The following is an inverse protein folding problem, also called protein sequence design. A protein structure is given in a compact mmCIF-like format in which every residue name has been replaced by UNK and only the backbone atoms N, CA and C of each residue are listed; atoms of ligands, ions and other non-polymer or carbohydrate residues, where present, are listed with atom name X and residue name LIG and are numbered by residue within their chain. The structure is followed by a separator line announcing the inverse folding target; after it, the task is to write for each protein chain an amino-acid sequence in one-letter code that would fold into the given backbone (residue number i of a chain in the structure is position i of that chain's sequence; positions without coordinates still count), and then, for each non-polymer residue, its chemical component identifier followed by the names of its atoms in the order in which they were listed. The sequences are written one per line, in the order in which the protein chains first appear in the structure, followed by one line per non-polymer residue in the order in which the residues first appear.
data_IF_438492253424
#
_entry.id   IF_438492253424
#
_cell.length_a   1.000
_cell.length_b   1.000
_cell.length_c   1.000
_cell.angle_alpha   90.00
_cell.angle_beta   90.00
_cell.angle_gamma   90.00
#
_symmetry.space_group_name_H-M   'P 1'
#
loop_
_entity.id
_entity.type
_entity.pdbx_description
1 polymer ?
#
# COMPACT_ATOMS: atom_id res chain seq x y z
N UNK A 1 -17.43 -9.09 8.15
CA UNK A 1 -17.03 -8.67 10.28
C UNK A 1 -16.57 -9.87 10.18
N UNK A 2 -16.71 -11.25 9.89
CA UNK A 2 -16.08 -12.62 10.46
C UNK A 2 -14.31 -12.61 10.36
N UNK A 3 -14.01 -11.84 8.98
CA UNK A 3 -12.78 -11.92 8.97
C UNK A 3 -11.47 -10.64 10.33
N UNK A 4 -12.22 -9.77 10.46
CA UNK A 4 -11.75 -9.01 11.62
C UNK A 4 -12.10 -8.97 12.97
N UNK A 5 -13.16 -10.18 13.43
CA UNK A 5 -13.65 -11.00 14.59
C UNK A 5 -12.34 -12.14 14.62
N UNK A 6 -11.12 -12.58 13.56
CA UNK A 6 -10.42 -13.77 13.57
C UNK A 6 -10.51 -14.85 13.41
N UNK A 7 -12.08 -15.15 12.93
CA UNK A 7 -12.83 -16.56 12.89
C UNK A 7 -12.44 -17.73 11.83
N UNK A 8 -11.11 -16.86 10.97
CA UNK A 8 -10.31 -17.92 9.94
C UNK A 8 -8.97 -17.44 10.11
N UNK A 9 -7.91 -18.88 10.32
CA UNK A 9 -6.80 -18.85 9.89
C UNK A 9 -5.95 -17.82 9.01
N UNK A 10 -5.02 -17.52 9.46
CA UNK A 10 -3.96 -16.83 7.98
C UNK A 10 -3.93 -17.27 6.84
N UNK A 11 -4.03 -16.54 5.74
CA UNK A 11 -3.97 -16.70 4.53
C UNK A 11 -5.21 -17.32 3.79
N UNK A 12 -6.22 -18.24 4.63
CA UNK A 12 -7.52 -18.44 4.33
C UNK A 12 -7.94 -17.94 3.84
N UNK A 13 -8.43 -16.87 3.91
CA UNK A 13 -9.17 -15.81 3.47
C UNK A 13 -8.73 -14.45 3.05
N UNK A 14 -9.46 -13.74 1.79
CA UNK A 14 -9.18 -12.40 1.18
C UNK A 14 -10.51 -11.45 0.78
N UNK A 15 -10.37 -10.29 1.44
CA UNK A 15 -11.49 -9.85 0.66
C UNK A 15 -10.94 -8.90 -0.49
N UNK A 16 -12.21 -8.86 -1.62
CA UNK A 16 -11.77 -8.41 -2.79
C UNK A 16 -12.73 -7.02 -3.13
N UNK A 17 -12.42 -6.51 -4.02
CA UNK A 17 -13.21 -5.58 -4.24
C UNK A 17 -14.07 -6.24 -5.52
N UNK A 18 -15.34 -5.98 -6.17
CA UNK A 18 -15.84 -6.37 -7.07
C UNK A 18 -16.05 -5.41 -7.72
N UNK A 19 -15.10 -5.45 -9.01
CA UNK A 19 -14.91 -4.89 -10.21
C UNK A 19 -15.77 -5.00 -11.47
N UNK A 20 -14.23 -5.66 -12.48
CA UNK A 20 -14.34 -6.52 -13.62
C UNK A 20 -13.54 -7.42 -13.84
N UNK A 21 -13.79 -8.54 -13.62
CA UNK A 21 -12.71 -9.96 -14.29
C UNK A 21 -12.50 -10.03 -15.97
N UNK A 22 -12.93 -9.02 -16.53
CA UNK A 22 -12.71 -9.29 -17.86
C UNK A 22 -11.64 -8.11 -18.28
N UNK A 23 -11.73 -7.32 -16.85
CA UNK A 23 -10.65 -5.95 -17.53
C UNK A 23 -9.60 -6.56 -18.39
N UNK A 24 -9.09 -5.47 -18.97
CA UNK A 24 -7.33 -5.80 -19.87
C UNK A 24 -7.13 -5.34 -18.87
N UNK A 25 -6.83 -4.60 -17.79
CA UNK A 25 -5.90 -3.91 -16.46
C UNK A 25 -5.92 -5.19 -15.80
N UNK A 26 -5.05 -6.01 -15.21
CA UNK A 26 -4.96 -7.25 -14.04
C UNK A 26 -5.44 -6.32 -12.66
N UNK A 27 -5.05 -4.85 -12.33
CA UNK A 27 -5.11 -4.56 -11.06
C UNK A 27 -6.72 -4.19 -10.88
N UNK A 28 -7.39 -4.31 -12.52
CA UNK A 28 -9.04 -3.82 -11.93
C UNK A 28 -9.63 -4.96 -11.79
N UNK A 29 -9.19 -6.59 -11.94
CA UNK A 29 -9.83 -7.64 -12.17
C UNK A 29 -9.76 -7.78 -10.45
N UNK A 30 -11.43 -7.53 -9.68
CA UNK A 30 -11.57 -8.03 -8.21
C UNK A 30 -9.96 -7.80 -7.30
N UNK A 31 -9.35 -6.45 -7.53
CA UNK A 31 -8.35 -6.95 -6.90
C UNK A 31 -8.33 -7.32 -4.93
N UNK A 32 -7.64 -8.01 -4.34
CA UNK A 32 -7.26 -7.80 -2.92
C UNK A 32 -7.35 -6.96 -2.33
N UNK A 33 -8.14 -6.41 -1.24
CA UNK A 33 -8.30 -5.12 -0.41
C UNK A 33 -7.41 -5.37 0.95
N UNK A 34 -8.23 -6.67 1.73
CA UNK A 34 -7.73 -6.92 2.29
C UNK A 34 -7.05 -8.57 2.64
N UNK A 35 -6.62 -8.86 3.37
CA UNK A 35 -5.99 -10.00 3.95
C UNK A 35 -5.97 -10.31 5.37
N UNK A 36 -6.27 -11.49 5.49
CA UNK A 36 -5.51 -12.22 7.09
C UNK A 36 -4.43 -12.14 7.47
N UNK A 37 -3.59 -11.91 8.66
CA UNK A 37 -2.58 -12.31 9.30
C UNK A 37 -1.96 -11.56 10.58
N UNK A 38 -1.89 -12.46 11.16
CA UNK A 38 -1.63 -12.66 12.66
C UNK A 38 -0.39 -12.03 12.98
N UNK A 39 0.29 -10.95 13.22
CA UNK A 39 1.42 -10.19 13.43
C UNK A 39 1.35 -9.33 14.03
N UNK A 40 2.40 -8.96 15.33
CA UNK A 40 2.70 -7.96 16.17
C UNK A 40 2.83 -7.07 15.13
N UNK A 41 2.01 -5.69 15.48
CA UNK A 41 2.57 -4.68 14.86
C UNK A 41 2.92 -3.90 15.61
N UNK A 42 3.92 -2.74 15.52
CA UNK A 42 4.98 -2.26 16.37
C UNK A 42 4.28 -0.89 17.40
N UNK A 43 2.77 -0.32 16.60
CA UNK A 43 2.02 0.96 17.37
C UNK A 43 0.83 0.21 17.89
N UNK A 44 0.04 -0.96 17.39
CA UNK A 44 -0.94 -1.87 17.77
C UNK A 44 -0.69 -2.99 18.20
N UNK A 45 0.14 -3.78 18.10
CA UNK A 45 0.27 -4.70 19.19
C UNK A 45 -0.30 -5.98 18.01
N UNK A 46 -0.96 -6.72 18.70
CA UNK A 46 -2.02 -8.00 18.40
C UNK A 46 -3.40 -7.48 17.83
N UNK A 47 -3.70 -5.57 18.47
CA UNK A 47 -5.33 -5.27 17.95
C UNK A 47 -6.11 -6.31 16.96
N UNK A 48 -5.42 -6.15 15.63
CA UNK A 48 -5.59 -7.18 14.22
C UNK A 48 -5.38 -7.67 14.11
N UNK A 49 -6.35 -8.49 12.93
CA UNK A 49 -5.75 -9.48 12.64
C UNK A 49 -6.12 -9.59 10.67
N UNK A 50 -6.63 -8.40 9.94
CA UNK A 50 -6.16 -8.04 9.28
C UNK A 50 -5.77 -7.00 8.71
N UNK A 51 -5.12 -7.03 7.52
CA UNK A 51 -4.46 -5.85 6.99
C UNK A 51 -4.55 -5.37 5.67
N UNK A 52 -4.85 -4.20 4.98
CA UNK A 52 -5.18 -3.90 4.06
C UNK A 52 -3.96 -4.10 3.10
N UNK A 53 -4.38 -4.02 2.06
CA UNK A 53 -3.35 -4.26 0.78
C UNK A 53 -3.03 -2.62 0.12
N UNK A 54 -1.53 -2.42 -0.76
CA UNK A 54 -1.32 -1.48 -0.64
C UNK A 54 -2.27 -0.33 -1.68
N UNK A 55 -2.69 -0.66 -2.50
CA UNK A 55 -3.40 0.19 -3.51
C UNK A 55 -4.86 0.84 -2.79
N UNK A 56 -5.32 -0.21 -1.37
CA UNK A 56 -6.43 0.26 -1.13
C UNK A 56 -5.96 1.54 -0.03
N UNK A 57 -4.90 1.11 0.68
CA UNK A 57 -4.44 1.77 1.68
C UNK A 57 -3.61 2.88 1.27
N UNK A 58 -2.78 3.17 0.01
CA UNK A 58 -2.75 4.76 -0.59
C UNK A 58 -3.58 5.51 -0.88
N UNK A 59 -5.03 5.28 -1.89
CA UNK A 59 -6.12 6.19 -1.94
C UNK A 59 -6.86 6.29 -0.76
N UNK A 60 -7.18 5.80 0.25
CA UNK A 60 -7.84 6.46 1.88
C UNK A 60 -6.98 6.61 2.47
N UNK A 61 -5.73 6.68 2.89
CA UNK A 61 -4.79 7.36 3.63
C UNK A 61 -4.91 8.44 3.00
N UNK A 62 -4.32 8.96 1.75
CA UNK A 62 -4.26 10.39 1.52
C UNK A 62 -5.46 10.91 1.24
N UNK A 63 -6.25 9.77 0.90
CA UNK A 63 -7.71 11.09 0.97
C UNK A 63 -8.27 11.75 2.41
N UNK A 64 -7.78 11.04 3.09
CA UNK A 64 -8.29 11.36 4.50
C UNK A 64 -7.10 11.97 5.38
N UNK A 65 -5.89 12.46 4.82
CA UNK A 65 -5.26 13.18 5.36
C UNK A 65 -4.74 14.78 4.69
N UNK A 66 -6.24 14.88 3.44
CA UNK A 66 -6.33 15.89 2.88
C UNK A 66 -5.14 16.13 2.00
N UNK A 67 -4.42 15.05 1.45
CA UNK A 67 -3.42 15.26 0.32
C UNK A 67 -4.06 15.28 -0.87
N UNK A 68 -3.70 16.79 -1.69
CA UNK A 68 -3.93 17.20 -2.68
C UNK A 68 -3.05 16.20 -4.35
N UNK A 69 -1.85 16.16 -3.89
CA UNK A 69 -0.93 15.55 -4.61
C UNK A 69 -0.42 13.99 -4.20
N UNK A 70 -1.03 12.69 -4.56
CA UNK A 70 -0.76 11.35 -4.17
C UNK A 70 0.59 11.50 -4.96
N UNK A 71 1.75 10.92 -4.01
CA UNK A 71 3.10 10.69 -5.25
C UNK A 71 2.78 8.92 -5.05
N UNK A 72 3.72 8.65 -6.17
CA UNK A 72 4.22 7.13 -5.97
C UNK A 72 5.14 7.08 -7.32
N UNK A 73 5.78 5.90 -7.07
CA UNK A 73 6.76 5.75 -8.35
C UNK A 73 6.27 5.03 -9.81
N UNK A 74 6.77 4.94 -10.64
CA UNK A 74 6.13 4.70 -11.99
C UNK A 74 5.88 3.09 -12.23
N UNK A 75 6.27 1.81 -10.95
CA UNK A 75 5.80 0.80 -11.39
C UNK A 75 3.98 0.57 -10.63
N UNK A 76 3.39 1.65 -10.31
CA UNK A 76 2.03 2.45 -10.20
C UNK A 76 1.38 2.54 -11.28
N UNK A 77 1.89 3.23 -12.35
CA UNK A 77 1.11 3.99 -13.30
C UNK A 77 -0.29 2.97 -13.74
N UNK A 78 -0.24 1.56 -13.93
CA UNK A 78 -1.53 0.97 -14.10
C UNK A 78 -2.36 0.83 -13.18
N UNK A 79 -1.86 1.04 -11.72
CA UNK A 79 -2.71 1.25 -10.39
C UNK A 79 -3.89 2.26 -10.65
N UNK A 80 -3.24 3.37 -11.27
CA UNK A 80 -4.20 4.70 -11.22
C UNK A 80 -5.56 4.25 -11.53
N UNK A 81 -5.59 3.59 -12.35
CA UNK A 81 -7.46 3.30 -12.48
C UNK A 81 -7.98 2.96 -11.18
N UNK A 82 -7.32 2.21 -10.44
CA UNK A 82 -7.85 1.06 -9.10
C UNK A 82 -7.94 2.54 -7.98
N UNK A 83 -6.53 3.33 -8.13
CA UNK A 83 -6.93 4.40 -7.20
C UNK A 83 -7.76 4.95 -7.15
N UNK A 84 -8.58 5.41 -8.54
CA UNK A 84 -9.67 6.22 -8.83
C UNK A 84 -10.87 5.77 -8.23
N UNK A 85 -11.24 4.66 -8.96
CA UNK A 85 -12.05 3.65 -8.69
C UNK A 85 -12.36 3.39 -7.29
N UNK A 86 -11.71 3.32 -6.31
CA UNK A 86 -11.56 2.96 -4.95
C UNK A 86 -12.35 4.34 -4.12
N UNK A 87 -11.61 5.71 -4.82
CA UNK A 87 -12.11 6.93 -4.52
C UNK A 87 -13.29 7.67 -4.68
N UNK A 88 -13.77 6.78 -6.08
CA UNK A 88 -15.51 7.28 -6.58
C UNK A 88 -16.28 6.15 -6.14
N UNK A 89 -15.95 4.93 -5.13
CA UNK A 89 -16.91 4.48 -4.43
C UNK A 89 -16.82 4.21 -2.73
N UNK A 90 -16.02 5.24 -2.46
CA UNK A 90 -15.86 5.08 -1.03
C UNK A 90 -16.75 6.81 -0.39
N UNK A 91 -17.14 6.89 0.54
CA UNK A 91 -17.94 8.18 1.31
C UNK A 91 -16.60 9.26 1.62
N UNK A 92 -15.83 9.64 0.81
CA UNK A 92 -14.94 10.78 0.94
C UNK A 92 -14.72 11.88 0.44
N UNK A 93 -14.92 13.21 1.11
CA UNK A 93 -15.25 13.75 0.30
C UNK A 93 -13.67 14.50 -0.54
N UNK A 94 -12.17 14.35 0.00
CA UNK A 94 -10.87 14.82 -0.96
C UNK A 94 -10.56 13.73 -1.74
N UNK A 95 -10.48 13.83 -2.62
CA UNK A 95 -10.18 13.11 -3.72
C UNK A 95 -9.13 13.36 -4.28
N UNK A 96 -7.98 13.18 -3.59
CA UNK A 96 -6.72 13.52 -4.05
C UNK A 96 -6.21 13.06 -5.78
N UNK A 97 -4.70 13.35 -6.21
CA UNK A 97 -4.76 12.71 -7.65
C UNK A 97 -3.41 11.88 -7.46
N UNK A 98 -3.31 10.80 -8.29
CA UNK A 98 -2.08 10.16 -8.13
C UNK A 98 -1.33 10.45 -9.40
N UNK A 99 -0.05 10.95 -9.17
CA UNK A 99 1.12 10.85 -9.85
C UNK A 99 2.11 10.31 -9.73
N UNK A 100 2.63 9.74 -10.45
CA UNK A 100 3.90 8.66 -10.70
C UNK A 100 5.58 9.54 -11.02
N UNK A 101 6.44 9.69 -10.14
CA UNK A 101 7.75 9.66 -10.57
C UNK A 101 8.37 8.89 -10.87
N UNK A 102 9.88 8.85 -11.86
CA UNK A 102 11.07 8.16 -11.77
C UNK A 102 11.75 8.12 -11.17
N UNK A 103 12.08 6.95 -10.48
CA UNK A 103 13.15 6.80 -9.53
C UNK A 103 14.83 7.41 -9.65
N UNK A 104 14.76 8.23 -9.10
CA UNK A 104 16.07 9.03 -9.30
C UNK A 104 17.22 8.54 -8.76
N UNK A 105 18.64 7.61 -9.44
CA UNK A 105 20.03 6.84 -8.89
C UNK A 105 20.45 8.57 -8.92
N UNK A 106 21.63 8.30 -7.82
CA UNK A 106 22.60 8.78 -7.95
C UNK A 106 23.67 7.97 -8.33
N UNK A 107 24.62 8.21 -8.99
CA UNK A 107 26.08 7.89 -9.41
C UNK A 107 27.07 8.09 -8.33
N UNK A 108 27.61 7.07 -7.99
CA UNK A 108 28.72 7.15 -7.19
C UNK A 108 28.23 7.21 -5.34
N UNK A 109 26.98 6.82 -5.43
CA UNK A 109 26.09 6.91 -4.29
C UNK A 109 25.66 5.16 -3.23
N UNK A 110 26.33 5.59 -1.91
CA UNK A 110 25.88 4.41 -1.47
C UNK A 110 24.23 4.22 -1.00
N UNK A 111 23.61 3.65 -1.44
CA UNK A 111 21.63 3.55 -0.85
C UNK A 111 21.80 2.45 -0.58
N UNK A 112 22.48 1.77 0.05
CA UNK A 112 22.29 0.15 0.59
C UNK A 112 22.16 0.39 1.86
N UNK A 113 21.08 -0.01 2.67
CA UNK A 113 20.53 0.24 3.98
C UNK A 113 21.76 -0.78 4.81
N UNK A 114 22.02 -1.59 3.83
CA UNK A 114 23.36 -2.94 4.71
C UNK A 114 24.52 -1.97 5.02
N UNK A 115 25.35 -1.44 3.50
CA UNK A 115 26.33 -0.92 3.61
C UNK A 115 26.51 0.57 4.31
N UNK A 116 25.56 1.39 4.19
CA UNK A 116 25.27 2.81 5.46
C UNK A 116 25.58 2.13 6.56
N UNK A 117 24.81 1.13 7.26
CA UNK A 117 24.79 0.45 8.68
C UNK A 117 26.32 -0.05 9.08
N UNK A 118 26.85 -0.62 7.88
CA UNK A 118 28.43 -1.08 8.11
C UNK A 118 29.40 0.24 8.52
N UNK A 119 29.16 1.14 7.61
CA UNK A 119 30.36 2.57 7.65
C UNK A 119 29.71 3.22 8.84
N UNK A 120 28.30 3.05 9.57
CA UNK A 120 28.36 3.66 11.07
C UNK A 120 28.89 2.54 11.93
N UNK A 121 28.73 1.58 11.85
CA UNK A 121 28.83 0.60 12.58
C UNK A 121 30.71 0.22 12.47
N UNK A 122 31.61 0.37 11.71
CA UNK A 122 33.12 0.12 11.08
C UNK A 122 33.35 1.76 11.58
N UNK A 123 32.57 2.93 12.33
CA UNK A 123 33.13 3.96 12.79
C UNK A 123 33.89 5.12 11.16
N UNK A 124 33.76 4.81 10.17
CA UNK A 124 33.77 5.75 9.24
C UNK A 124 32.86 6.72 9.36
N UNK A 125 32.05 6.73 9.43
CA UNK A 125 31.30 7.93 9.46
C UNK A 125 30.14 7.96 11.14
N UNK A 126 29.97 9.15 11.16
CA UNK A 126 29.04 9.21 12.67
C UNK A 126 27.62 9.57 12.51
#
# INVERSE_FOLDING_TARGET
MRMKEGEFPDASKTLRLKIDMSSGNVNMRDPVIYRIRRVHHHNTGDKWCIYPMYDYTHAISDAIEHITHSLCTLEFESHRPLYDWVLDNISIDNHPRQYEFSRLELLYSITSKRKLNSLVTEGHVS
#
